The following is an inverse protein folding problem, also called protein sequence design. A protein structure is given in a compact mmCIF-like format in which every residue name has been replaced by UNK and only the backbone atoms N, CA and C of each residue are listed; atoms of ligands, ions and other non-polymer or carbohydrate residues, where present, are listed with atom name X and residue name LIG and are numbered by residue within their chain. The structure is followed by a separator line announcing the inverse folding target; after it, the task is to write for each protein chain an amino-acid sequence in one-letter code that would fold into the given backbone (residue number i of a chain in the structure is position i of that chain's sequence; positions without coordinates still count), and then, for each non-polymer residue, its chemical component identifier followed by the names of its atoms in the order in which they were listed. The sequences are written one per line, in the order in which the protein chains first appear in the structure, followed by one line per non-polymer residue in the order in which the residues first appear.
data_IF_871453437641
#
_entry.id   IF_871453437641
#
_cell.length_a   1.000
_cell.length_b   1.000
_cell.length_c   1.000
_cell.angle_alpha   90.00
_cell.angle_beta   90.00
_cell.angle_gamma   90.00
#
_symmetry.space_group_name_H-M   'P 1'
#
loop_
_entity.id
_entity.type
_entity.pdbx_description
1 polymer ?
#
# COMPACT_ATOMS: atom_id res chain seq x y z
N UNK A 1 23.59 2.97 5.79
CA UNK A 1 24.54 2.91 4.26
C UNK A 1 24.54 4.27 4.11
N UNK A 2 23.99 5.66 5.20
CA UNK A 2 23.80 6.81 4.63
C UNK A 2 22.55 7.55 3.00
N UNK A 3 21.89 6.52 3.14
CA UNK A 3 21.45 6.96 1.86
C UNK A 3 19.45 7.14 2.60
N UNK A 4 19.12 8.30 1.83
CA UNK A 4 17.96 8.83 1.73
C UNK A 4 16.78 8.09 1.09
N UNK A 5 15.95 7.43 2.07
CA UNK A 5 14.76 7.16 1.15
C UNK A 5 13.33 7.29 1.35
N UNK A 6 12.84 7.88 0.55
CA UNK A 6 11.42 8.72 1.03
C UNK A 6 10.41 7.76 1.58
N UNK A 7 9.99 6.32 2.29
CA UNK A 7 9.53 5.59 2.20
C UNK A 7 9.40 5.30 3.87
N UNK A 8 7.60 5.41 4.23
CA UNK A 8 7.27 5.33 5.65
C UNK A 8 6.08 4.10 5.93
N UNK A 9 6.09 3.59 6.66
CA UNK A 9 4.87 2.38 7.06
C UNK A 9 3.47 3.43 7.21
N UNK A 10 2.55 2.35 6.74
CA UNK A 10 1.27 3.29 7.49
C UNK A 10 0.81 1.83 8.03
N UNK A 11 -0.37 1.83 8.90
CA UNK A 11 -1.50 1.04 9.09
C UNK A 11 -2.00 0.35 8.14
N UNK A 12 -2.29 -0.38 7.49
CA UNK A 12 -3.00 -1.03 6.33
C UNK A 12 -4.17 -2.03 6.91
N UNK A 13 -5.44 -2.09 6.72
CA UNK A 13 -6.42 -2.83 7.22
C UNK A 13 -7.10 -3.67 6.18
N UNK A 14 -7.51 -4.64 6.46
CA UNK A 14 -8.57 -5.50 6.15
C UNK A 14 -9.39 -6.47 6.54
N UNK A 15 -10.68 -6.73 6.39
CA UNK A 15 -11.02 -7.72 7.51
C UNK A 15 -11.50 -8.57 6.16
N UNK A 16 -11.69 -10.64 6.91
CA UNK A 16 -11.84 -11.66 5.78
C UNK A 16 -13.51 -12.03 6.95
N UNK A 17 -14.64 -12.25 6.28
CA UNK A 17 -15.98 -12.44 6.91
C UNK A 17 -15.58 -14.04 7.20
N UNK A 18 -16.62 -14.49 7.87
CA UNK A 18 -17.66 -15.93 7.95
C UNK A 18 -17.30 -16.56 6.41
N UNK A 19 -17.33 -17.92 6.20
CA UNK A 19 -17.68 -18.64 5.31
C UNK A 19 -19.36 -17.89 4.57
N UNK A 20 -19.22 -17.63 3.39
CA UNK A 20 -20.97 -17.16 2.81
C UNK A 20 -21.50 -18.04 1.83
N UNK A 21 -22.73 -18.72 2.35
CA UNK A 21 -23.38 -19.80 1.72
C UNK A 21 -23.82 -19.18 0.10
N UNK A 22 -23.40 -20.22 -0.60
CA UNK A 22 -23.59 -19.84 -2.31
C UNK A 22 -22.56 -18.92 -2.86
N UNK A 23 -21.86 -18.24 -1.96
CA UNK A 23 -20.77 -17.15 -2.48
C UNK A 23 -19.92 -18.01 -4.50
N UNK A 24 -19.97 -17.30 -4.98
CA UNK A 24 -19.55 -18.22 -6.18
C UNK A 24 -17.87 -17.65 -6.21
N UNK A 25 -17.23 -18.51 -6.64
CA UNK A 25 -15.86 -18.97 -6.38
C UNK A 25 -14.83 -18.46 -7.78
N UNK A 26 -16.12 -17.68 -8.80
CA UNK A 26 -15.25 -17.35 -9.81
C UNK A 26 -15.65 -15.56 -9.74
N UNK A 27 -15.87 -15.03 -8.86
CA UNK A 27 -15.88 -13.36 -8.57
C UNK A 27 -14.56 -12.83 -8.72
N UNK A 28 -14.54 -12.06 -9.40
CA UNK A 28 -13.17 -10.79 -10.17
C UNK A 28 -12.42 -10.05 -8.78
N UNK A 29 -12.05 -10.06 -8.54
CA UNK A 29 -11.59 -8.89 -7.33
C UNK A 29 -11.95 -7.64 -8.05
N UNK A 30 -12.87 -6.86 -7.02
CA UNK A 30 -13.54 -5.58 -7.46
C UNK A 30 -12.53 -4.29 -6.59
N UNK A 31 -12.64 -3.22 -7.13
CA UNK A 31 -11.99 -2.09 -6.76
C UNK A 31 -13.00 -0.81 -7.10
N UNK A 32 -13.44 -0.39 -5.59
CA UNK A 32 -14.49 0.56 -5.69
C UNK A 32 -13.59 1.79 -5.17
N UNK A 33 -13.50 2.65 -6.12
CA UNK A 33 -12.48 4.10 -6.28
C UNK A 33 -13.58 4.55 -5.32
N UNK A 34 -14.44 5.50 -5.70
CA UNK A 34 -15.47 5.82 -5.05
C UNK A 34 -15.33 6.23 -3.10
N UNK A 35 -15.54 4.91 -3.33
CA UNK A 35 -15.46 4.52 -1.76
C UNK A 35 -14.26 4.00 -1.11
N UNK A 36 -13.25 3.90 -1.88
CA UNK A 36 -11.69 3.68 -1.39
C UNK A 36 -11.74 2.06 -0.85
N UNK A 37 -12.07 1.08 -1.25
CA UNK A 37 -12.52 -0.09 -0.90
C UNK A 37 -12.33 -1.29 -2.20
N UNK A 38 -11.89 -2.56 -1.95
CA UNK A 38 -11.32 -3.46 -2.38
C UNK A 38 -12.45 -4.42 -1.60
N UNK A 39 -12.31 -5.39 -2.90
CA UNK A 39 -13.51 -6.71 -2.80
C UNK A 39 -12.54 -8.12 -3.19
N UNK A 40 -12.83 -8.73 -2.61
CA UNK A 40 -12.27 -10.20 -3.20
C UNK A 40 -12.28 -11.52 -2.43
N UNK A 41 -12.94 -12.40 -3.23
CA UNK A 41 -13.45 -13.81 -2.88
C UNK A 41 -11.89 -14.82 -2.49
N UNK A 42 -12.50 -15.08 -1.19
CA UNK A 42 -11.51 -16.19 -0.65
C UNK A 42 -11.86 -17.01 0.35
N UNK A 43 -11.45 -18.41 -0.85
CA UNK A 43 -12.09 -19.41 -0.64
C UNK A 43 -13.59 -19.63 0.05
N UNK A 44 -14.48 -19.17 0.18
CA UNK A 44 -16.00 -18.77 -0.41
C UNK A 44 -16.32 -17.69 0.91
N UNK A 45 -15.52 -17.02 1.35
CA UNK A 45 -15.28 -15.86 2.25
C UNK A 45 -15.03 -14.53 1.38
N UNK A 46 -15.74 -13.47 1.70
CA UNK A 46 -14.84 -11.91 1.28
C UNK A 46 -14.28 -11.24 2.14
N UNK A 47 -12.87 -10.91 1.55
CA UNK A 47 -12.05 -10.18 1.87
C UNK A 47 -12.44 -8.78 1.51
N UNK A 48 -12.53 -7.87 2.89
CA UNK A 48 -12.96 -6.39 2.18
C UNK A 48 -11.25 -5.77 3.19
N UNK A 49 -10.89 -4.94 2.02
CA UNK A 49 -10.17 -3.89 2.39
C UNK A 49 -10.37 -2.43 2.45
N UNK A 50 -9.64 -1.58 2.79
CA UNK A 50 -9.53 -0.03 2.25
C UNK A 50 -8.47 0.55 1.85
N UNK A 51 -8.32 1.97 1.42
CA UNK A 51 -7.61 3.11 1.06
C UNK A 51 -7.73 4.33 1.30
N UNK A 52 -7.67 4.38 2.60
CA UNK A 52 -8.45 5.63 3.57
C UNK A 52 -7.74 6.52 2.80
N UNK A 53 -8.03 7.82 3.29
CA UNK A 53 -7.09 9.02 2.78
C UNK A 53 -6.66 10.05 3.89
N UNK A 54 -7.31 9.62 5.47
CA UNK A 54 -6.46 9.52 6.05
C UNK A 54 -5.64 8.19 7.00
N UNK A 55 -4.80 7.86 6.85
CA UNK A 55 -4.25 6.66 6.89
C UNK A 55 -2.97 6.85 8.32
N UNK A 56 -2.69 5.83 9.21
CA UNK A 56 -2.35 5.85 10.63
C UNK A 56 -0.69 5.62 10.16
N UNK A 57 0.09 6.77 10.22
CA UNK A 57 1.08 5.88 10.24
C UNK A 57 1.66 5.59 11.41
N UNK A 58 2.30 4.08 10.70
CA UNK A 58 2.87 3.30 11.89
C UNK A 58 3.91 3.70 12.58
N UNK A 59 3.95 3.24 13.99
CA UNK A 59 4.74 3.23 15.06
C UNK A 59 4.59 4.92 15.18
N UNK A 60 4.16 6.20 14.90
CA UNK A 60 3.65 7.20 14.75
C UNK A 60 4.71 7.98 16.21
N UNK A 61 4.49 7.27 17.22
CA UNK A 61 5.25 7.81 18.65
C UNK A 61 6.70 7.76 18.78
N UNK A 62 7.11 6.55 18.08
CA UNK A 62 8.68 6.49 18.47
C UNK A 62 9.28 6.61 17.17
N UNK A 63 8.46 6.64 16.18
CA UNK A 63 9.02 6.69 14.35
C UNK A 63 10.23 6.08 14.23
N UNK A 64 10.10 4.60 14.98
CA UNK A 64 11.30 3.47 14.19
C UNK A 64 10.50 1.99 14.42
N UNK A 65 10.61 1.34 13.68
CA UNK A 65 10.04 0.20 13.42
C UNK A 65 10.78 -0.40 14.89
N UNK A 66 10.38 -1.48 15.77
CA UNK A 66 11.11 -2.34 16.79
C UNK A 66 11.89 -3.43 15.86
N UNK A 67 13.22 -3.47 16.74
CA UNK A 67 14.03 -4.81 16.07
C UNK A 67 13.55 -5.64 16.12
N UNK A 68 12.83 -6.07 16.86
CA UNK A 68 12.50 -7.33 17.46
C UNK A 68 10.89 -7.54 16.23
N UNK A 69 10.51 -6.69 15.87
CA UNK A 69 9.19 -7.18 14.93
C UNK A 69 9.07 -7.26 13.85
N UNK A 70 8.59 -8.77 14.00
CA UNK A 70 8.76 -10.08 12.48
C UNK A 70 6.97 -10.59 12.73
N UNK A 71 6.72 -10.68 11.36
CA UNK A 71 5.24 -11.23 10.79
C UNK A 71 4.04 -10.46 12.21
N UNK A 72 4.46 -9.52 12.74
CA UNK A 72 3.30 -8.60 13.80
C UNK A 72 2.41 -8.47 13.15
N UNK A 73 0.55 -8.06 13.91
CA UNK A 73 -0.18 -7.14 13.50
C UNK A 73 -0.75 -6.07 14.75
N UNK A 74 -0.85 -4.83 14.10
CA UNK A 74 -1.14 -3.98 15.04
C UNK A 74 -2.54 -4.63 15.40
N UNK A 75 -2.85 -3.94 16.12
CA UNK A 75 -4.38 -3.27 17.15
C UNK A 75 -5.35 -3.22 16.86
N UNK A 76 -6.51 -4.32 16.75
CA UNK A 76 -8.37 -4.49 15.82
C UNK A 76 -8.57 -1.88 15.95
N UNK A 77 -8.62 -1.54 14.69
CA UNK A 77 -9.02 -0.56 14.83
C UNK A 77 -10.40 -0.39 14.16
N UNK A 78 -11.70 -0.65 14.75
CA UNK A 78 -12.69 -0.94 13.81
C UNK A 78 -13.42 0.17 13.46
N UNK A 79 -13.50 0.94 14.45
CA UNK A 79 -13.89 3.05 14.43
C UNK A 79 -13.18 3.39 13.43
N UNK A 80 -12.01 3.50 12.92
CA UNK A 80 -11.37 4.05 11.83
C UNK A 80 -11.93 3.01 10.24
N UNK A 81 -12.18 1.46 10.73
CA UNK A 81 -12.51 1.05 9.06
C UNK A 81 -14.00 1.12 8.72
N UNK A 82 -14.82 0.92 9.73
CA UNK A 82 -16.20 0.90 10.16
C UNK A 82 -17.03 2.12 8.81
N UNK A 83 -16.40 3.86 8.77
CA UNK A 83 -17.42 3.89 7.52
C UNK A 83 -17.11 3.21 6.18
N UNK A 84 -15.79 2.55 5.95
CA UNK A 84 -15.51 1.96 4.57
C UNK A 84 -16.21 0.60 4.25
N UNK A 85 -16.58 0.19 5.92
CA UNK A 85 -17.44 -1.24 5.33
C UNK A 85 -18.63 -1.26 5.59
N UNK A 86 -19.48 0.17 5.82
CA UNK A 86 -20.89 0.49 5.65
C UNK A 86 -20.47 1.21 3.79
N UNK A 87 -20.04 1.74 3.69
CA UNK A 87 -19.58 1.51 2.24
C UNK A 87 -19.69 0.40 1.47
N UNK A 88 -19.23 -0.67 1.47
CA UNK A 88 -18.75 -1.89 0.76
C UNK A 88 -20.37 -2.65 1.28
N UNK A 89 -20.81 -2.59 2.18
CA UNK A 89 -22.18 -3.06 2.14
C UNK A 89 -23.24 -2.43 1.41
N UNK A 90 -23.22 -1.17 1.16
CA UNK A 90 -23.98 -0.54 0.33
C UNK A 90 -23.67 -1.19 -1.05
N UNK A 91 -22.54 -1.48 -1.15
CA UNK A 91 -22.43 -2.23 -2.75
C UNK A 91 -22.62 -3.69 -2.91
N UNK A 92 -22.23 -4.77 -1.73
CA UNK A 92 -22.42 -5.94 -1.16
C UNK A 92 -23.28 -6.13 0.12
N UNK A 93 -24.90 -6.44 -0.43
CA UNK A 93 -25.29 -6.48 0.95
C UNK A 93 -25.08 -7.40 1.88
N UNK A 94 -24.78 -8.59 1.15
CA UNK A 94 -24.69 -9.82 1.85
C UNK A 94 -23.49 -9.54 3.23
N UNK A 95 -22.77 -9.21 3.12
CA UNK A 95 -21.81 -8.17 4.16
C UNK A 95 -22.47 -7.93 5.54
N UNK A 96 -23.76 -7.41 5.41
CA UNK A 96 -24.11 -6.55 6.24
C UNK A 96 -24.59 -7.79 7.59
N UNK A 97 -24.97 -8.95 6.71
CA UNK A 97 -25.49 -10.42 7.79
C UNK A 97 -24.02 -11.43 8.02
N UNK A 98 -22.85 -11.17 7.44
CA UNK A 98 -21.73 -11.93 7.54
C UNK A 98 -20.75 -11.86 8.31
N UNK A 99 -20.52 -12.62 9.32
CA UNK A 99 -19.82 -12.67 10.35
C UNK A 99 -18.19 -11.80 10.44
N UNK A 100 -17.19 -11.31 10.66
CA UNK A 100 -16.44 -11.17 10.54
C UNK A 100 -14.85 -12.53 11.67
N UNK A 101 -14.62 -13.35 10.71
CA UNK A 101 -13.72 -13.89 11.56
C UNK A 101 -12.30 -13.56 11.52
N UNK A 102 -11.45 -12.46 10.59
CA UNK A 102 -10.30 -12.03 11.51
C UNK A 102 -10.42 -10.37 10.63
N UNK A 103 -10.05 -9.77 11.73
CA UNK A 103 -9.66 -8.14 11.11
C UNK A 103 -8.05 -8.42 11.22
N UNK A 104 -7.43 -7.54 10.51
CA UNK A 104 -6.24 -7.56 10.10
C UNK A 104 -6.43 -6.24 10.11
N UNK A 105 -4.74 -6.11 10.98
CA UNK A 105 -4.09 -4.52 10.66
C UNK A 105 -2.60 -4.44 10.27
N UNK A 106 -1.83 -4.09 9.65
CA UNK A 106 0.00 -4.59 9.48
C UNK A 106 0.29 -2.88 8.88
N UNK A 107 1.71 -3.42 8.82
CA UNK A 107 1.91 -2.45 8.65
C UNK A 107 2.64 -2.39 7.17
N UNK A 108 2.46 -1.54 5.68
CA UNK A 108 2.81 -1.19 5.09
C UNK A 108 3.11 -0.43 4.15
N UNK A 109 3.98 -0.15 3.45
CA UNK A 109 5.36 0.81 3.27
C UNK A 109 5.12 1.86 1.83
N UNK A 110 4.51 3.02 2.06
CA UNK A 110 4.08 3.89 0.98
C UNK A 110 5.15 5.28 0.80
N UNK A 111 5.00 5.12 -0.59
CA UNK A 111 6.26 6.50 -1.01
C UNK A 111 5.46 8.22 -1.10
N UNK A 112 5.51 9.13 -1.15
CA UNK A 112 5.26 10.50 -0.77
C UNK A 112 3.94 10.82 -2.08
N UNK A 113 4.31 9.85 -3.31
CA UNK A 113 3.28 10.12 -4.63
C UNK A 113 3.34 8.85 -5.00
N UNK A 114 2.76 7.64 -4.31
CA UNK A 114 2.44 6.68 -4.64
C UNK A 114 3.12 5.56 -5.37
N UNK A 115 3.93 6.46 -6.15
CA UNK A 115 5.14 5.55 -7.15
C UNK A 115 6.34 4.52 -6.53
N UNK A 116 6.48 3.06 -7.20
CA UNK A 116 7.64 2.56 -6.65
C UNK A 116 9.18 3.28 -7.02
N UNK A 117 9.85 3.46 -5.43
CA UNK A 117 11.14 3.36 -6.28
C UNK A 117 12.42 2.86 -6.40
N UNK A 118 12.73 2.86 -7.12
CA UNK A 118 13.69 2.29 -8.57
C UNK A 118 14.84 3.17 -8.62
N UNK A 119 16.14 2.40 -8.94
CA UNK A 119 17.75 2.94 -9.48
C UNK A 119 18.39 3.16 -8.37
N UNK A 120 19.47 3.86 -9.36
CA UNK A 120 20.77 3.94 -8.49
C UNK A 120 20.82 5.32 -7.63
N UNK A 121 20.97 5.37 -6.28
CA UNK A 121 20.37 6.26 -5.68
C UNK A 121 21.62 7.35 -5.64
N UNK A 122 21.59 8.66 -5.58
CA UNK A 122 22.38 9.30 -5.70
C UNK A 122 23.34 9.58 -4.62
N UNK A 123 23.28 9.14 -3.63
CA UNK A 123 24.25 9.26 -2.53
C UNK A 123 25.77 8.27 -3.07
N UNK A 124 25.47 7.32 -3.18
CA UNK A 124 26.42 6.02 -2.97
C UNK A 124 26.30 5.20 -4.42
N UNK A 125 27.35 5.43 -5.39
CA UNK A 125 27.24 4.30 -6.58
C UNK A 125 27.71 3.22 -5.97
N UNK A 126 26.75 2.60 -7.15
CA UNK A 126 26.51 1.59 -7.95
C UNK A 126 25.44 1.00 -6.33
N UNK A 127 25.08 1.74 -5.83
CA UNK A 127 23.94 1.33 -4.76
C UNK A 127 22.40 1.54 -5.38
N UNK A 128 21.83 0.03 -5.84
CA UNK A 128 20.51 0.61 -6.59
C UNK A 128 19.40 0.41 -5.47
N UNK A 129 18.05 0.96 -5.23
CA UNK A 129 16.60 0.88 -4.71
C UNK A 129 15.52 -0.27 -5.87
N UNK A 130 14.98 -1.07 -5.17
CA UNK A 130 13.87 -1.54 -5.82
C UNK A 130 12.37 -1.42 -4.27
N UNK A 131 12.24 -0.64 -3.70
CA UNK A 131 11.15 -0.50 -2.76
C UNK A 131 10.02 0.22 -3.01
N UNK A 132 9.47 0.54 -1.89
CA UNK A 132 7.70 1.29 -2.14
C UNK A 132 7.03 0.81 -3.25
N UNK A 133 6.87 -0.34 -3.46
CA UNK A 133 5.38 -0.82 -4.14
C UNK A 133 4.04 -0.52 -4.19
N UNK A 134 3.82 0.11 -2.84
CA UNK A 134 2.55 1.17 -2.47
C UNK A 134 1.31 -0.01 -2.84
N UNK A 135 1.47 -1.25 -2.04
CA UNK A 135 0.49 -2.06 -1.93
C UNK A 135 0.30 -3.04 -3.35
N UNK A 136 1.23 -2.83 -4.83
CA UNK A 136 0.86 -3.69 -5.96
C UNK A 136 2.10 -4.33 -6.13
N UNK A 137 3.14 -4.39 -5.08
CA UNK A 137 3.81 -5.13 -5.42
C UNK A 137 3.59 -7.14 -5.83
N UNK A 138 2.41 -7.40 -5.87
CA UNK A 138 2.53 -8.70 -6.26
C UNK A 138 2.26 -8.54 -7.77
N UNK A 139 1.71 -7.67 -8.28
CA UNK A 139 1.29 -7.31 -9.67
C UNK A 139 2.35 -6.95 -10.73
N UNK A 140 2.85 -6.13 -9.56
CA UNK A 140 4.47 -5.39 -10.42
C UNK A 140 5.57 -5.59 -10.74
N UNK A 141 5.78 -6.62 -9.36
CA UNK A 141 7.03 -7.17 -8.67
C UNK A 141 8.04 -7.93 -10.46
N UNK A 142 7.33 -8.58 -11.10
CA UNK A 142 7.71 -9.18 -12.18
C UNK A 142 8.33 -8.07 -13.56
N UNK A 143 7.63 -7.06 -13.37
CA UNK A 143 8.10 -5.73 -14.34
C UNK A 143 9.22 -5.18 -13.54
N UNK A 144 9.19 -4.82 -12.53
CA UNK A 144 9.66 -3.75 -11.43
C UNK A 144 11.53 -4.54 -11.52
N UNK A 145 11.25 -5.53 -11.40
CA UNK A 145 12.72 -6.76 -11.19
C UNK A 145 13.42 -6.77 -12.00
N UNK A 146 12.16 -6.95 -13.77
CA UNK A 146 13.40 -7.09 -14.80
C UNK A 146 13.74 -5.97 -15.61
N UNK A 147 13.10 -4.59 -14.82
CA UNK A 147 13.57 -2.85 -15.27
C UNK A 147 14.77 -3.07 -14.86
N UNK A 148 15.09 -3.56 -13.53
CA UNK A 148 16.14 -3.18 -12.46
C UNK A 148 17.30 -4.17 -12.93
N UNK A 149 17.46 -5.55 -13.19
CA UNK A 149 18.00 -6.06 -13.46
C UNK A 149 18.38 -5.68 -15.23
N UNK A 150 18.08 -5.17 -15.57
CA UNK A 150 18.34 -4.73 -17.51
C UNK A 150 19.63 -3.15 -16.92
N UNK A 151 18.97 -2.49 -16.08
CA UNK A 151 19.83 -1.18 -15.58
C UNK A 151 20.85 -1.54 -15.31
N UNK A 152 21.12 -2.74 -13.89
CA UNK A 152 22.27 -3.26 -13.21
C UNK A 152 23.26 -3.91 -14.55
N UNK A 153 22.48 -4.39 -15.49
CA UNK A 153 23.32 -5.48 -16.64
C UNK A 153 24.19 -4.14 -17.90
N UNK A 154 23.16 -3.40 -18.13
CA UNK A 154 23.67 -2.07 -19.54
C UNK A 154 23.86 -0.91 -19.08
N UNK A 155 23.60 -0.50 -17.68
CA UNK A 155 23.88 1.31 -17.11
C UNK A 155 22.85 1.57 -17.53
N UNK A 156 22.44 1.84 -18.84
CA UNK A 156 20.69 2.57 -19.15
C UNK A 156 19.17 1.46 -19.10
N UNK A 157 18.42 1.94 -18.94
CA UNK A 157 17.23 1.32 -19.26
C UNK A 157 16.59 2.25 -20.69
N UNK A 158 15.47 1.18 -21.19
CA UNK A 158 15.12 1.91 -22.70
C UNK A 158 13.93 2.57 -22.04
N UNK A 159 13.09 1.58 -20.83
CA UNK A 159 11.37 2.01 -20.67
C UNK A 159 11.81 3.66 -20.35
N UNK A 160 10.81 4.39 -20.39
CA UNK A 160 10.21 5.56 -19.49
C UNK A 160 10.09 5.41 -18.12
N UNK A 161 10.86 5.23 -17.30
CA UNK A 161 10.52 5.04 -15.93
C UNK A 161 10.67 6.17 -14.99
N UNK A 162 10.80 7.51 -15.66
CA UNK A 162 10.86 8.90 -14.53
C UNK A 162 10.66 9.02 -13.48
N UNK A 163 8.68 8.69 -13.66
CA UNK A 163 8.30 8.78 -12.45
C UNK A 163 8.10 7.43 -11.50
N UNK A 164 9.76 6.80 -11.98
CA UNK A 164 9.77 5.79 -10.75
C UNK A 164 10.91 5.79 -9.92
N UNK A 165 11.85 6.80 -11.13
CA UNK A 165 13.20 7.04 -10.56
C UNK A 165 13.46 7.48 -8.91
N UNK A 166 14.49 7.20 -8.39
CA UNK A 166 14.12 7.46 -7.31
C UNK A 166 15.29 8.87 -7.19
N UNK A 167 15.88 8.88 -7.99
CA UNK A 167 16.38 10.90 -8.00
C UNK A 167 15.20 11.77 -8.67
N UNK A 168 14.35 11.21 -8.24
CA UNK A 168 12.78 12.51 -8.31
C UNK A 168 12.27 13.12 -7.24
N UNK A 169 12.84 12.51 -6.06
CA UNK A 169 13.12 13.12 -4.49
C UNK A 169 14.41 13.73 -4.28
N UNK A 170 14.27 14.49 -3.71
CA UNK A 170 15.16 15.62 -3.08
C UNK A 170 15.00 14.70 -1.17
N UNK A 171 16.41 15.18 -0.55
CA UNK A 171 16.26 14.86 0.53
C UNK A 171 15.57 14.97 1.64
N UNK A 172 15.10 16.34 1.66
CA UNK A 172 13.59 16.52 2.63
C UNK A 172 12.93 15.36 2.59
N UNK A 173 12.36 15.22 1.55
CA UNK A 173 11.55 14.21 1.30
C UNK A 173 11.10 12.71 2.17
N UNK A 174 12.11 12.48 2.75
CA UNK A 174 12.49 11.76 3.81
C UNK A 174 12.84 12.24 5.11
N UNK A 175 12.38 13.26 5.41
CA UNK A 175 12.43 13.85 6.52
C UNK A 175 11.06 13.76 7.27
N UNK A 176 11.29 13.03 8.65
CA UNK A 176 10.29 12.07 9.66
C UNK A 176 8.82 13.19 9.38
N UNK A 177 9.10 14.38 9.38
CA UNK A 177 7.65 15.56 10.02
C UNK A 177 7.30 15.61 7.94
N UNK A 178 7.60 16.03 7.43
CA UNK A 178 7.29 15.50 6.23
C UNK A 178 6.51 14.36 5.31
N UNK A 179 7.07 13.44 5.46
CA UNK A 179 6.66 11.67 5.14
C UNK A 179 5.62 11.39 5.66
N UNK A 180 5.70 11.31 7.22
CA UNK A 180 4.60 11.22 8.02
C UNK A 180 3.13 11.65 7.72
N UNK A 181 3.26 13.08 8.03
CA UNK A 181 2.21 14.04 7.30
C UNK A 181 1.51 13.66 5.58
N UNK A 182 2.53 13.25 4.86
CA UNK A 182 1.99 12.80 3.37
C UNK A 182 1.89 11.89 3.77
N UNK A 183 2.05 10.25 3.73
CA UNK A 183 1.43 9.35 3.74
C UNK A 183 0.01 9.11 4.06
N UNK A 184 0.05 9.92 5.11
CA UNK A 184 -1.17 9.82 6.38
C UNK A 184 -2.50 10.29 4.25
N UNK A 185 -1.84 11.16 3.99
CA UNK A 185 -2.61 11.58 2.53
C UNK A 185 -2.45 10.07 1.01
N UNK A 186 -1.55 9.73 1.14
CA UNK A 186 -0.80 9.18 -0.05
C UNK A 186 -0.95 7.67 0.02
N UNK A 187 -1.13 7.04 0.94
CA UNK A 187 -2.74 5.90 0.81
C UNK A 187 -3.54 5.47 -0.11
N UNK A 188 -4.09 7.17 0.81
CA UNK A 188 -5.68 7.05 -0.32
C UNK A 188 -5.62 7.28 -1.61
N UNK A 189 -4.36 8.23 -2.06
CA UNK A 189 -4.24 8.75 -3.25
C UNK A 189 -4.36 7.22 -4.02
N UNK A 190 -3.96 6.08 -3.55
CA UNK A 190 -3.61 5.13 -4.66
C UNK A 190 -5.55 4.43 -5.42
N UNK A 191 -6.49 5.15 -4.69
CA UNK A 191 -7.81 5.28 -5.02
C UNK A 191 -8.80 6.58 -5.01
N UNK A 192 -7.16 7.64 -4.83
CA UNK A 192 -7.86 9.00 -5.09
C UNK A 192 -8.59 8.96 -6.72
N UNK A 193 -9.81 9.67 -6.93
CA UNK A 193 -10.11 10.15 -8.41
C UNK A 193 -9.35 11.23 -8.69
N UNK A 194 -8.75 11.61 -9.41
CA UNK A 194 -7.96 12.62 -9.54
C UNK A 194 -8.78 13.49 -10.30
N UNK A 195 -9.41 14.98 -10.37
CA UNK A 195 -9.79 15.86 -11.43
C UNK A 195 -9.18 17.30 -11.36
N UNK A 196 -8.63 17.36 -12.68
CA UNK A 196 -8.94 17.34 -14.18
C UNK A 196 -8.39 16.41 -14.81
N UNK A 197 -7.27 15.57 -13.99
CA UNK A 197 -6.15 14.77 -14.83
C UNK A 197 -6.85 13.45 -14.96
#
# INVERSE_FOLDING_TARGET
AGVSIPLYPAEHFYIITEPIENLSKTLPVIRDFDNRTYIKEDAGKILVGIFEGNSIPAWDKTNKVPEDFSFGEFQENFEHFEPYLASAIKRFPVLETAGIRKFFSGPESFTPDTNTLLGEVPEIKNFFVCCGLNSIGIGSGGGVGKVTAEWLMTGHINEDIFSYDIKRFQRFHSELGFIKKRITESLGDLYGMHWPF
#
